data_IF_835667928205
#
_entry.id   IF_835667928205
#
_cell.length_a   1.000
_cell.length_b   1.000
_cell.length_c   1.000
_cell.angle_alpha   90.00
_cell.angle_beta   90.00
_cell.angle_gamma   90.00
#
_symmetry.space_group_name_H-M   'P 1'
#
loop_
_entity.id
_entity.type
_entity.pdbx_description
1 polymer ?
#
# COMPACT_ATOMS: atom_id res chain seq x y z
N UNK A 1 -2.09 22.71 1.83
CA UNK A 1 -3.42 22.20 2.55
C UNK A 1 -3.01 20.81 2.05
N UNK A 2 -1.70 20.22 2.66
CA UNK A 2 -1.26 19.08 2.67
C UNK A 2 -2.34 17.62 3.41
N UNK A 3 -2.68 18.12 3.99
CA UNK A 3 -3.89 17.21 4.95
C UNK A 3 -4.93 16.62 4.06
N UNK A 4 -5.63 17.25 2.92
CA UNK A 4 -6.10 16.49 2.48
C UNK A 4 -5.76 15.60 1.33
N UNK A 5 -4.65 15.23 1.08
CA UNK A 5 -3.84 13.83 0.29
C UNK A 5 -4.15 13.25 1.25
N UNK A 6 -3.46 13.41 3.00
CA UNK A 6 -3.20 12.31 3.42
C UNK A 6 -4.60 11.09 3.92
N UNK A 7 -5.39 12.23 4.33
CA UNK A 7 -6.95 11.58 4.73
C UNK A 7 -7.14 11.07 3.33
N UNK A 8 -7.01 11.33 2.14
CA UNK A 8 -7.96 10.85 0.66
C UNK A 8 -6.98 9.51 1.00
N UNK A 9 -5.42 9.28 1.20
CA UNK A 9 -4.75 8.01 1.15
C UNK A 9 -5.41 7.51 2.22
N UNK A 10 -5.62 7.45 3.08
CA UNK A 10 -6.16 6.86 4.52
C UNK A 10 -7.44 6.31 4.51
N UNK A 11 -8.45 6.94 3.32
CA UNK A 11 -9.68 6.58 2.66
C UNK A 11 -9.29 5.35 1.52
N UNK A 12 -8.62 5.42 0.91
CA UNK A 12 -8.32 4.60 0.23
C UNK A 12 -7.39 3.33 0.46
N UNK A 13 -6.52 3.36 1.21
CA UNK A 13 -6.31 2.37 2.31
C UNK A 13 -7.18 1.52 3.01
N UNK A 14 -8.26 2.25 3.79
CA UNK A 14 -9.33 1.61 4.52
C UNK A 14 -10.74 0.90 3.29
N UNK A 15 -10.53 1.44 2.62
CA UNK A 15 -11.54 0.78 1.06
C UNK A 15 -10.99 -0.41 0.41
N UNK A 16 -9.53 -0.72 0.49
CA UNK A 16 -8.91 -2.00 0.74
C UNK A 16 -8.46 -2.69 1.35
N UNK A 17 -8.62 -2.29 2.79
CA UNK A 17 -8.79 -3.42 3.41
C UNK A 17 -9.01 -4.64 3.43
N UNK A 18 -9.16 -5.52 3.91
CA UNK A 18 -9.36 -7.43 4.05
C UNK A 18 -10.69 -7.00 4.80
N UNK A 19 -11.37 -6.33 5.54
CA UNK A 19 -12.40 -5.91 5.88
C UNK A 19 -13.31 -5.11 5.48
N UNK A 20 -12.67 -3.91 4.61
CA UNK A 20 -13.94 -3.74 3.41
C UNK A 20 -14.21 -4.17 2.01
N UNK A 21 -13.07 -5.00 1.51
CA UNK A 21 -13.23 -6.02 0.74
C UNK A 21 -12.37 -7.08 0.38
N UNK A 22 -12.82 -8.31 -0.08
CA UNK A 22 -12.13 -10.03 -0.29
C UNK A 22 -11.94 -9.96 -1.43
N UNK A 23 -11.21 -8.92 -2.51
CA UNK A 23 -10.77 -9.09 -3.63
C UNK A 23 -8.86 -8.80 -3.11
N UNK A 24 -8.20 -10.28 -3.51
CA UNK A 24 -6.94 -10.16 -3.41
C UNK A 24 -6.38 -9.01 -4.34
N UNK A 25 -6.65 -8.39 -5.07
CA UNK A 25 -5.98 -7.40 -6.20
C UNK A 25 -5.97 -6.32 -5.35
N UNK A 26 -6.80 -5.60 -4.20
CA UNK A 26 -6.68 -4.92 -3.29
C UNK A 26 -5.67 -5.07 -2.31
N UNK A 27 -4.83 -6.19 -2.11
CA UNK A 27 -3.25 -6.49 -1.64
C UNK A 27 -2.65 -6.17 -2.19
N UNK A 28 -2.59 -6.67 -3.55
CA UNK A 28 -1.34 -5.64 -4.84
C UNK A 28 -1.29 -4.53 -4.33
N UNK A 29 -2.70 -3.62 -5.07
CA UNK A 29 -2.81 -1.87 -4.80
C UNK A 29 -1.77 -1.46 -3.48
N UNK A 30 -2.40 -2.19 -2.36
CA UNK A 30 -1.91 -1.68 -1.67
C UNK A 30 -0.20 -1.55 -0.96
N UNK A 31 0.37 -2.68 -1.98
CA UNK A 31 1.66 -2.93 -2.04
C UNK A 31 2.62 -2.04 -3.15
N UNK A 32 1.88 -1.48 -4.19
CA UNK A 32 2.03 -0.08 -5.12
C UNK A 32 1.71 1.01 -3.93
N UNK A 33 1.08 1.04 -3.64
CA UNK A 33 0.97 2.38 -3.05
C UNK A 33 1.74 2.41 -1.68
N UNK A 34 2.18 1.19 -1.07
CA UNK A 34 3.34 1.35 -0.09
C UNK A 34 4.73 1.55 -0.42
N UNK A 35 5.12 1.12 -1.63
CA UNK A 35 5.83 1.43 -2.31
C UNK A 35 6.27 3.29 -2.80
N UNK A 36 5.18 3.43 -3.28
CA UNK A 36 5.09 4.43 -3.77
C UNK A 36 5.44 5.54 -1.93
N UNK A 37 4.57 5.01 -1.28
CA UNK A 37 4.62 5.94 0.15
C UNK A 37 6.40 5.67 0.28
N UNK A 38 6.93 5.24 0.34
CA UNK A 38 8.42 4.51 1.23
C UNK A 38 9.42 5.29 -0.50
N UNK A 39 8.65 6.04 -1.54
CA UNK A 39 9.71 6.62 -2.65
C UNK A 39 10.26 6.05 -3.83
N UNK A 40 9.53 4.70 -3.83
CA UNK A 40 9.81 4.06 -4.56
C UNK A 40 8.90 3.94 -5.65
N UNK A 41 8.00 4.32 -5.90
CA UNK A 41 6.71 4.49 -6.22
C UNK A 41 6.54 5.90 -6.84
N UNK A 42 6.34 6.49 -8.05
CA UNK A 42 5.90 7.83 -8.46
C UNK A 42 4.74 8.32 -8.18
N UNK A 43 3.11 7.17 -8.33
CA UNK A 43 2.15 6.78 -8.11
C UNK A 43 1.72 6.12 -6.93
N UNK A 44 0.56 7.04 -6.89
CA UNK A 44 -0.49 5.82 -5.48
C UNK A 44 -2.10 6.08 -5.63
N UNK A 45 -2.58 4.95 -6.04
CA UNK A 45 -3.86 4.52 -6.61
C UNK A 45 -3.93 5.29 -8.14
N UNK A 46 -3.20 5.26 -8.72
CA UNK A 46 -3.24 6.33 -9.98
C UNK A 46 -2.93 7.77 -10.04
N UNK A 47 -2.82 7.95 -8.97
CA UNK A 47 -2.53 9.82 -8.83
C UNK A 47 -1.15 9.57 -8.99
N UNK A 48 -0.72 10.84 -8.83
CA UNK A 48 1.04 11.45 -8.82
C UNK A 48 0.98 11.32 -7.53
N UNK A 49 2.47 10.46 -7.03
CA UNK A 49 2.98 10.95 -5.40
C UNK A 49 3.18 12.50 -4.99
N UNK A 50 2.41 13.03 -4.27
CA UNK A 50 2.74 14.15 -3.80
C UNK A 50 3.91 14.10 -3.04
N UNK A 51 4.97 15.05 -3.09
CA UNK A 51 6.74 15.34 -2.87
C UNK A 51 6.46 15.73 -1.20
N UNK A 52 5.33 16.40 -0.82
CA UNK A 52 5.21 16.79 0.31
C UNK A 52 4.08 16.99 0.44
N UNK A 53 3.83 15.01 1.29
CA UNK A 53 3.56 14.47 1.74
C UNK A 53 3.70 14.56 3.14
N UNK A 54 2.84 15.31 4.14
CA UNK A 54 2.94 15.15 5.84
C UNK A 54 2.34 13.74 6.10
N UNK A 55 3.07 13.42 7.53
CA UNK A 55 2.72 11.65 7.52
C UNK A 55 2.93 10.46 6.73
N UNK A 56 3.53 10.69 5.32
CA UNK A 56 4.03 9.59 4.67
C UNK A 56 4.75 8.85 5.27
N UNK A 57 5.51 8.96 6.37
CA UNK A 57 5.72 7.90 7.23
C UNK A 57 4.70 7.34 8.14
N UNK A 58 3.61 7.70 8.81
CA UNK A 58 2.75 7.14 9.06
C UNK A 58 1.93 6.39 8.10
N UNK A 59 1.44 6.79 7.33
CA UNK A 59 0.89 6.50 6.33
C UNK A 59 1.41 4.66 5.58
N UNK A 60 2.52 5.53 5.64
CA UNK A 60 3.62 3.76 5.23
C UNK A 60 3.51 2.55 5.91
N UNK A 61 3.26 2.80 7.25
CA UNK A 61 3.42 2.18 8.54
C UNK A 61 2.04 1.68 8.83
N UNK A 62 0.58 1.81 8.17
CA UNK A 62 -0.34 1.78 7.87
C UNK A 62 -0.54 0.72 7.03
N UNK A 63 0.00 1.43 6.10
CA UNK A 63 -0.48 0.12 4.74
C UNK A 63 0.34 -0.87 5.04
N UNK A 64 1.38 -0.80 5.56
CA UNK A 64 2.61 -2.28 5.78
C UNK A 64 1.42 -3.02 6.89
N UNK A 65 0.89 -2.26 7.77
CA UNK A 65 -0.08 -3.20 8.99
C UNK A 65 -0.92 -3.58 8.16
N UNK A 66 -1.81 -3.20 7.34
CA UNK A 66 -2.45 -3.47 6.66
C UNK A 66 -2.33 -4.91 5.33
N UNK A 67 -1.31 -4.56 4.72
CA UNK A 67 -0.37 -5.93 4.02
C UNK A 67 -0.22 -7.22 4.94
N UNK A 68 -0.19 -6.70 6.05
CA UNK A 68 0.39 -7.63 6.72
C UNK A 68 -1.18 -8.81 7.48
N UNK A 69 -2.20 -7.99 7.65
CA UNK A 69 -3.53 -8.69 7.76
C UNK A 69 -3.31 -8.98 6.36
N UNK A 70 -3.35 -8.67 5.20
CA UNK A 70 -3.48 -9.31 4.42
C UNK A 70 -3.13 -11.11 3.67
N UNK A 71 -1.73 -11.23 4.12
CA UNK A 71 -0.90 -12.16 3.99
C UNK A 71 -1.36 -13.27 4.58
N UNK A 72 -2.44 -13.57 5.31
CA UNK A 72 -2.91 -14.68 6.22
C UNK A 72 -4.04 -15.11 5.01
N UNK A 73 -4.66 -13.76 4.63
CA UNK A 73 -5.59 -13.97 3.36
C UNK A 73 -5.47 -14.48 2.35
N UNK A 74 -4.62 -14.03 1.65
CA UNK A 74 -3.96 -14.52 0.12
C UNK A 74 -3.43 -15.94 0.26
N UNK A 75 -3.86 -16.34 -0.73
CA UNK A 75 -3.29 -17.80 -1.33
C UNK A 75 -2.17 -17.65 -1.91
N UNK A 76 -1.76 -19.08 -1.89
CA UNK A 76 -0.17 -19.06 -2.37
C UNK A 76 0.64 -18.04 -3.58
N UNK A 77 -1.01 -17.92 -4.65
CA UNK A 77 -0.31 -17.51 -6.02
C UNK A 77 -0.28 -15.69 -5.42
N UNK A 78 -0.97 -15.38 -5.06
CA UNK A 78 -1.11 -13.86 -4.55
C UNK A 78 0.00 -13.50 -3.56
N UNK A 79 0.53 -14.58 -2.60
CA UNK A 79 1.43 -14.08 -1.76
C UNK A 79 2.88 -14.20 -2.46
N UNK A 80 2.96 -15.52 -3.50
CA UNK A 80 4.50 -15.24 -4.49
C UNK A 80 4.04 -13.70 -5.46
N UNK A 81 2.97 -13.17 -5.95
CA UNK A 81 3.06 -12.21 -6.77
C UNK A 81 3.27 -10.93 -5.87
N UNK A 82 2.70 -10.68 -4.57
CA UNK A 82 3.13 -9.73 -3.91
C UNK A 82 4.45 -9.76 -3.23
N UNK A 83 5.45 -10.97 -3.27
CA UNK A 83 6.64 -10.87 -2.76
C UNK A 83 7.71 -10.37 -4.12
N UNK A 84 6.81 -10.87 -5.13
CA UNK A 84 7.76 -10.63 -6.24
C UNK A 84 7.62 -8.56 -6.76
N UNK A 85 6.49 -8.31 -6.34
CA UNK A 85 6.12 -7.02 -6.56
C UNK A 85 7.13 -6.17 -5.35
N UNK A 86 7.47 -6.75 -4.22
CA UNK A 86 8.07 -5.60 -3.39
C UNK A 86 9.30 -6.16 -3.11
N UNK A 87 9.84 -7.88 -3.67
CA UNK A 87 11.44 -7.73 -3.85
C UNK A 87 11.74 -6.97 -5.40
N UNK A 88 10.98 -6.38 -6.31
CA UNK A 88 11.08 -5.53 -6.98
C UNK A 88 11.08 -3.72 -7.32
N UNK A 89 10.57 -3.79 -5.99
CA UNK A 89 10.81 -2.38 -5.38
C UNK A 89 12.10 -2.45 -4.73
N UNK A 90 12.54 -3.26 -4.28
CA UNK A 90 13.80 -3.37 -3.20
C UNK A 90 13.65 -2.98 -2.27
N UNK A 91 12.31 -3.54 -1.73
CA UNK A 91 12.04 -3.37 -0.35
C UNK A 91 12.12 -4.62 0.35
N UNK A 92 13.11 -4.70 1.35
CA UNK A 92 12.86 -5.85 2.39
C UNK A 92 11.37 -6.05 3.22
N UNK A 93 10.64 -6.70 3.20
CA UNK A 93 9.64 -7.05 4.16
C UNK A 93 10.72 -7.69 5.17
N UNK A 94 11.06 -7.00 6.53
CA UNK A 94 11.91 -7.33 7.57
C UNK A 94 10.38 -8.15 8.55
#
# INVERSE_FOLDING_TARGET
MPDRYAAWIRDKLAEHSPEATTDPAAAHQLAHAWAALSGQGKEIFGMEMPADLADRQALRDECLAMLKRWIPLLDKDNKEHLRRLLTGYAVPLA
#
